data_IF_198561645853
#
_entry.id   IF_198561645853
#
_cell.length_a   1.000
_cell.length_b   1.000
_cell.length_c   1.000
_cell.angle_alpha   90.00
_cell.angle_beta   90.00
_cell.angle_gamma   90.00
#
_symmetry.space_group_name_H-M   'P 1'
#
loop_
_entity.id
_entity.type
_entity.pdbx_description
1 polymer ?
#
# COMPACT_ATOMS: atom_id res chain seq x y z
N UNK A 1 22.14 -9.30 6.65
CA UNK A 1 21.16 -9.69 5.52
C UNK A 1 19.71 -8.58 6.19
N UNK A 2 19.29 -7.88 5.22
CA UNK A 2 18.15 -6.78 5.52
C UNK A 2 16.70 -7.94 5.87
N UNK A 3 15.89 -7.56 6.98
CA UNK A 3 14.92 -8.28 7.13
C UNK A 3 13.71 -7.37 6.53
N UNK A 4 13.07 -8.40 5.92
CA UNK A 4 11.79 -8.17 5.18
C UNK A 4 10.25 -7.76 5.58
N UNK A 5 10.32 -7.33 6.84
CA UNK A 5 9.43 -7.31 8.06
C UNK A 5 8.00 -7.19 7.84
N UNK A 6 7.42 -6.56 6.60
CA UNK A 6 6.03 -7.01 5.95
C UNK A 6 5.81 -8.41 5.12
N UNK A 7 7.07 -8.26 4.29
CA UNK A 7 6.78 -9.28 3.61
C UNK A 7 6.39 -10.59 4.79
N UNK A 8 7.75 -10.68 5.72
CA UNK A 8 7.89 -12.04 6.05
C UNK A 8 5.66 -12.49 6.71
N UNK A 9 5.56 -11.20 7.47
CA UNK A 9 4.22 -11.04 8.05
C UNK A 9 3.09 -11.72 7.04
N UNK A 10 2.92 -11.03 6.06
CA UNK A 10 2.08 -11.46 5.13
C UNK A 10 2.33 -12.83 4.54
N UNK A 11 3.20 -13.33 4.39
CA UNK A 11 3.66 -14.27 3.94
C UNK A 11 2.90 -15.77 4.85
N UNK A 12 2.55 -15.58 5.90
CA UNK A 12 1.74 -16.14 7.09
C UNK A 12 0.66 -15.94 6.87
N UNK A 13 -0.17 -15.23 5.89
CA UNK A 13 -1.76 -14.88 5.40
C UNK A 13 -1.82 -15.75 4.16
N UNK A 14 -2.79 -16.43 4.16
CA UNK A 14 -2.89 -17.39 3.36
C UNK A 14 -4.42 -16.18 2.26
N UNK A 15 -4.21 -16.08 1.08
CA UNK A 15 -5.44 -15.21 0.36
C UNK A 15 -6.93 -15.43 0.48
N UNK A 16 -6.90 -17.25 0.49
CA UNK A 16 -7.80 -18.26 0.55
C UNK A 16 -8.71 -18.23 1.75
N UNK A 17 -7.71 -17.55 3.11
CA UNK A 17 -9.15 -17.82 4.27
C UNK A 17 -9.22 -16.35 4.58
N UNK A 18 -9.08 -15.31 3.54
CA UNK A 18 -10.08 -14.16 4.27
C UNK A 18 -11.21 -14.23 3.72
N UNK A 19 -11.94 -12.96 4.18
CA UNK A 19 -13.30 -13.00 3.59
C UNK A 19 -13.80 -12.88 2.22
N UNK A 20 -14.60 -13.91 1.86
CA UNK A 20 -14.96 -13.32 0.16
C UNK A 20 -15.15 -12.21 -0.44
N UNK A 21 -15.15 -10.96 0.11
CA UNK A 21 -15.40 -10.00 -0.12
C UNK A 21 -14.22 -9.51 -0.55
N UNK A 22 -12.85 -9.97 -0.58
CA UNK A 22 -11.35 -9.76 -0.36
C UNK A 22 -10.73 -10.98 -1.26
N UNK A 23 -11.35 -12.14 -1.44
CA UNK A 23 -10.81 -13.12 -2.50
C UNK A 23 -11.30 -12.81 -4.16
N UNK A 24 -12.49 -12.16 -4.41
CA UNK A 24 -13.38 -12.17 -6.05
C UNK A 24 -12.15 -11.39 -6.74
N UNK A 25 -10.97 -11.03 -6.49
CA UNK A 25 -10.30 -9.98 -7.72
C UNK A 25 -9.59 -11.02 -9.07
N UNK A 26 -9.81 -10.60 -10.24
CA UNK A 26 -9.54 -11.02 -11.26
C UNK A 26 -8.07 -10.62 -11.10
N UNK A 27 -6.90 -11.55 -10.57
CA UNK A 27 -5.65 -10.79 -10.62
C UNK A 27 -4.60 -11.66 -12.38
N UNK A 28 -5.65 -11.84 -13.15
CA UNK A 28 -4.90 -12.38 -14.27
C UNK A 28 -5.27 -11.51 -15.63
N UNK A 29 -6.32 -11.17 -16.05
CA UNK A 29 -6.54 -10.66 -16.89
C UNK A 29 -6.69 -8.54 -16.63
N UNK A 30 -6.09 -8.41 -17.72
CA UNK A 30 -5.41 -6.86 -17.53
C UNK A 30 -6.83 -6.15 -19.13
N UNK A 31 -6.69 -6.56 -19.74
CA UNK A 31 -7.07 -6.28 -21.33
C UNK A 31 -7.32 -7.19 -22.01
N UNK A 32 -7.76 -7.17 -23.56
CA UNK A 32 -8.16 -8.56 -24.10
C UNK A 32 -6.98 -9.06 -24.86
N UNK A 33 -5.25 -8.21 -24.90
CA UNK A 33 -4.90 -8.47 -25.30
C UNK A 33 -3.44 -8.77 -24.10
N UNK A 34 -4.16 -8.74 -22.97
CA UNK A 34 -2.72 -8.25 -21.25
C UNK A 34 -3.58 -9.15 -20.35
N UNK A 35 -2.47 -10.04 -20.31
CA UNK A 35 -2.68 -10.87 -19.27
C UNK A 35 -0.95 -10.58 -17.87
N UNK A 36 -1.55 -10.58 -16.41
CA UNK A 36 -0.37 -10.06 -15.64
C UNK A 36 0.30 -11.63 -15.48
N UNK A 37 1.75 -11.39 -15.84
CA UNK A 37 2.49 -12.44 -15.11
C UNK A 37 2.62 -12.57 -13.35
N UNK A 38 2.97 -14.16 -13.18
CA UNK A 38 2.76 -14.46 -11.66
C UNK A 38 3.06 -13.55 -10.72
N UNK A 39 4.63 -13.47 -11.15
CA UNK A 39 5.08 -12.32 -10.18
C UNK A 39 4.17 -10.93 -9.65
N UNK A 40 3.36 -10.08 -11.04
CA UNK A 40 2.69 -9.60 -10.98
C UNK A 40 1.32 -9.77 -9.96
N UNK A 41 1.24 -10.93 -9.82
CA UNK A 41 -0.49 -11.93 -9.54
C UNK A 41 0.05 -11.67 -7.95
N UNK A 42 1.25 -11.98 -7.62
CA UNK A 42 1.47 -12.10 -6.36
C UNK A 42 1.42 -10.54 -5.32
N UNK A 43 2.59 -9.67 -6.59
CA UNK A 43 2.26 -8.37 -5.67
C UNK A 43 1.03 -7.68 -5.02
N UNK A 44 0.12 -8.41 -6.19
CA UNK A 44 -1.43 -7.69 -6.03
C UNK A 44 -2.23 -8.13 -4.96
N UNK A 45 -2.38 -9.91 -4.74
CA UNK A 45 -2.12 -10.68 -3.61
C UNK A 45 -1.32 -10.29 -2.28
N UNK A 46 -0.19 -10.16 -2.23
CA UNK A 46 0.30 -9.40 -0.89
C UNK A 46 -0.23 -8.12 -0.65
N UNK A 47 -0.11 -7.05 -1.78
CA UNK A 47 -1.18 -5.77 -1.53
C UNK A 47 -2.42 -6.13 -0.80
N UNK A 48 -3.25 -6.95 -1.05
CA UNK A 48 -4.10 -7.36 -0.35
C UNK A 48 -4.15 -7.73 1.01
N UNK A 49 -3.30 -8.91 1.14
CA UNK A 49 -2.92 -9.55 2.94
C UNK A 49 -2.21 -8.15 3.52
N UNK A 50 -1.96 -7.30 2.87
CA UNK A 50 -1.40 -6.29 3.45
C UNK A 50 -2.37 -5.35 3.99
N UNK A 51 -3.51 -4.84 3.42
CA UNK A 51 -4.52 -3.90 3.21
C UNK A 51 -5.75 -4.82 4.27
N UNK A 52 -5.33 -5.49 4.73
CA UNK A 52 -6.55 -6.87 5.29
C UNK A 52 -5.48 -6.77 6.75
N UNK A 53 -4.63 -6.82 6.64
CA UNK A 53 -4.20 -6.87 7.95
C UNK A 53 -4.00 -5.68 8.32
N UNK A 54 -4.15 -4.25 8.00
CA UNK A 54 -4.08 -2.97 8.65
C UNK A 54 -5.54 -2.70 8.99
N UNK A 55 -6.66 -2.97 7.86
CA UNK A 55 -7.97 -2.13 7.82
C UNK A 55 -8.63 -3.34 8.90
N UNK A 56 -8.76 -4.73 8.73
CA UNK A 56 -9.60 -5.70 9.41
C UNK A 56 -9.06 -6.46 10.69
N UNK A 57 -7.66 -6.62 10.57
CA UNK A 57 -7.44 -7.43 11.76
C UNK A 57 -6.74 -6.31 13.15
N UNK A 58 -6.21 -5.42 12.20
CA UNK A 58 -5.91 -4.03 12.85
C UNK A 58 -7.04 -2.87 13.13
N UNK A 59 -7.78 -3.20 12.41
CA UNK A 59 -8.74 -2.06 13.16
C UNK A 59 -8.35 -0.69 12.63
N UNK A 60 -7.70 -0.51 11.09
CA UNK A 60 -6.64 0.86 10.98
C UNK A 60 -6.37 1.07 12.16
N UNK A 61 -5.81 0.63 13.54
CA UNK A 61 -4.50 1.19 14.42
C UNK A 61 -3.52 1.22 13.69
N UNK A 62 -2.47 2.08 14.41
CA UNK A 62 -1.19 1.94 13.72
C UNK A 62 -0.08 1.25 15.46
N UNK A 63 -0.64 1.57 16.56
CA UNK A 63 0.01 1.13 17.55
C UNK A 63 -0.12 -0.42 17.30
N UNK A 64 -1.14 -0.91 17.29
CA UNK A 64 -1.71 -2.39 17.11
C UNK A 64 -0.87 -3.28 15.96
N UNK A 65 -0.80 -2.49 14.58
CA UNK A 65 -0.06 -2.87 13.42
C UNK A 65 1.55 -2.76 13.83
N UNK A 66 1.80 -1.89 14.43
CA UNK A 66 3.31 -1.21 15.24
C UNK A 66 3.64 -2.89 16.35
N UNK A 67 2.78 -3.21 17.27
CA UNK A 67 2.93 -3.89 17.75
C UNK A 67 2.89 -5.42 17.39
N UNK A 68 1.91 -5.60 16.36
CA UNK A 68 2.21 -6.89 15.31
C UNK A 68 3.75 -7.21 14.78
N UNK A 69 4.32 -5.87 14.22
CA UNK A 69 5.65 -6.04 13.71
C UNK A 69 6.70 -6.37 14.68
N UNK A 70 6.26 -5.85 15.95
CA UNK A 70 7.35 -6.23 17.24
C UNK A 70 7.05 -8.01 17.51
N UNK A 71 5.98 -7.93 17.67
CA UNK A 71 5.49 -9.76 17.66
C UNK A 71 6.12 -10.95 16.78
N UNK A 72 6.55 -10.09 15.58
CA UNK A 72 7.34 -10.87 14.30
C UNK A 72 8.43 -10.12 14.50
N UNK A 73 9.22 -10.20 15.35
CA UNK A 73 10.68 -10.02 15.45
C UNK A 73 11.89 -8.68 14.76
N UNK A 74 10.36 -7.66 14.94
CA UNK A 74 11.01 -6.52 14.91
C UNK A 74 11.51 -5.60 16.32
N UNK A 75 12.46 -5.17 16.12
CA UNK A 75 13.61 -4.71 17.55
C UNK A 75 14.26 -4.01 17.43
N UNK A 76 14.06 -3.33 16.27
CA UNK A 76 15.09 -1.41 16.04
C UNK A 76 14.05 -0.67 16.56
N UNK A 77 14.71 0.36 17.15
CA UNK A 77 14.28 1.50 17.38
C UNK A 77 13.94 2.69 15.86
N UNK A 78 13.13 3.27 15.56
CA UNK A 78 12.93 3.96 14.62
C UNK A 78 12.00 5.13 14.23
N UNK A 79 12.10 5.44 16.01
CA UNK A 79 11.40 6.67 16.56
C UNK A 79 11.95 8.21 15.86
N UNK A 80 11.36 8.63 15.17
CA UNK A 80 11.96 9.98 14.98
C UNK A 80 12.46 10.64 16.26
N UNK A 81 13.67 11.21 16.34
CA UNK A 81 14.39 11.85 17.41
C UNK A 81 13.82 13.53 16.92
N UNK A 82 13.30 14.25 17.70
CA UNK A 82 13.39 15.59 16.97
C UNK A 82 14.62 16.31 17.42
N UNK A 83 15.26 16.00 18.64
CA UNK A 83 16.60 16.80 19.21
C UNK A 83 17.68 16.67 18.13
N UNK A 84 17.85 15.53 17.62
CA UNK A 84 18.77 15.17 16.77
C UNK A 84 19.00 15.61 15.28
N UNK A 85 17.65 16.49 15.21
CA UNK A 85 17.37 16.66 13.54
C UNK A 85 17.08 18.68 13.74
N UNK A 86 17.29 19.12 14.79
CA UNK A 86 16.80 20.51 15.25
C UNK A 86 16.59 21.45 14.00
N UNK A 87 17.28 21.96 13.14
CA UNK A 87 17.06 22.48 11.69
C UNK A 87 16.58 22.10 10.66
N UNK A 88 15.67 20.73 10.67
CA UNK A 88 14.94 20.18 9.77
C UNK A 88 14.36 21.15 9.13
N UNK A 89 13.79 21.19 7.65
CA UNK A 89 12.79 21.72 7.05
C UNK A 89 11.48 20.66 7.50
N UNK A 90 11.84 19.52 7.78
CA UNK A 90 10.90 18.01 8.23
C UNK A 90 10.49 18.38 9.76
N UNK A 91 11.17 18.93 10.49
CA UNK A 91 10.46 19.32 11.96
C UNK A 91 9.15 20.08 11.23
N UNK A 92 9.30 20.89 11.09
CA UNK A 92 8.33 22.25 10.40
C UNK A 92 7.17 21.22 10.24
N UNK A 93 6.96 20.56 9.20
CA UNK A 93 6.25 19.89 8.66
C UNK A 93 5.28 18.98 9.95
N UNK A 94 6.12 18.33 10.62
CA UNK A 94 5.24 17.45 11.54
C UNK A 94 5.01 17.77 12.20
N UNK A 95 5.41 19.38 13.06
CA UNK A 95 4.98 20.19 13.86
C UNK A 95 3.62 20.84 13.60
N UNK A 96 3.54 20.96 12.31
CA UNK A 96 2.02 21.56 11.05
C UNK A 96 1.27 20.25 11.20
N UNK A 97 1.78 19.06 10.79
CA UNK A 97 0.03 17.94 11.19
C UNK A 97 1.11 17.24 12.68
N UNK A 98 0.77 17.29 13.79
CA UNK A 98 1.02 17.18 14.99
C UNK A 98 -0.17 16.54 15.07
N UNK A 99 -1.30 16.08 14.92
CA UNK A 99 -2.68 14.98 14.95
C UNK A 99 -1.82 13.95 14.53
N UNK A 100 -1.57 13.79 13.43
CA UNK A 100 -0.95 12.57 12.54
C UNK A 100 0.46 12.07 12.86
N UNK A 101 1.16 13.03 13.59
CA UNK A 101 2.68 12.71 14.25
C UNK A 101 2.92 13.37 15.25
N UNK A 102 1.72 12.86 16.41
CA UNK A 102 1.85 13.27 18.32
C UNK A 102 3.33 13.11 19.03
N UNK A 103 4.09 14.50 19.19
CA UNK A 103 5.19 14.24 19.24
C UNK A 103 5.10 13.92 20.77
N UNK A 104 5.69 12.95 21.50
CA UNK A 104 5.32 12.76 22.73
C UNK A 104 7.34 12.65 23.60
N UNK A 105 7.85 13.08 24.44
CA UNK A 105 8.82 13.60 24.79
C UNK A 105 10.24 13.80 23.44
N UNK A 106 9.80 14.53 22.43
CA UNK A 106 10.29 15.09 21.55
C UNK A 106 10.99 13.91 20.76
N UNK A 107 9.87 12.60 20.67
CA UNK A 107 9.81 11.88 19.87
C UNK A 107 8.76 11.56 19.06
N UNK A 108 8.61 11.05 17.64
CA UNK A 108 7.60 10.39 16.99
C UNK A 108 7.80 9.14 17.13
N UNK A 109 6.88 8.11 17.82
CA UNK A 109 6.66 6.89 17.60
C UNK A 109 6.90 6.31 15.89
N UNK A 110 7.59 5.00 15.58
CA UNK A 110 7.64 4.37 14.28
C UNK A 110 6.49 3.93 13.97
N UNK A 111 5.65 4.26 15.21
CA UNK A 111 4.35 3.45 14.39
C UNK A 111 3.56 4.06 13.12
N UNK A 112 3.63 6.04 13.61
CA UNK A 112 3.09 6.91 12.37
C UNK A 112 3.84 6.93 11.13
N UNK A 113 4.94 6.14 10.92
CA UNK A 113 5.46 6.22 9.94
C UNK A 113 5.50 4.53 9.15
N UNK A 114 4.69 3.62 9.98
CA UNK A 114 3.98 2.88 8.93
C UNK A 114 3.03 2.54 8.37
N UNK A 115 2.26 1.15 8.03
CA UNK A 115 1.03 1.51 6.93
C UNK A 115 1.81 1.71 5.43
N UNK A 116 3.08 0.93 5.07
CA UNK A 116 3.56 1.53 3.44
C UNK A 116 3.60 0.22 3.22
N UNK A 117 3.30 -0.20 2.20
CA UNK A 117 3.97 -1.33 1.28
C UNK A 117 4.97 -0.68 -0.14
N UNK A 118 5.69 -1.58 -0.20
CA UNK A 118 6.90 -0.97 -1.83
C UNK A 118 7.17 -2.27 -2.61
N UNK A 119 6.82 -2.00 -3.55
CA UNK A 119 7.30 -2.92 -5.05
C UNK A 119 8.14 -2.69 -5.52
N UNK A 120 9.36 -3.74 -5.04
CA UNK A 120 10.97 -3.35 -6.07
C UNK A 120 10.70 -3.89 -7.14
N UNK A 121 10.67 -3.76 -8.10
CA UNK A 121 10.78 -4.27 -9.50
C UNK A 121 11.68 -3.75 -10.64
N UNK A 122 12.27 -4.90 -11.57
CA UNK A 122 13.11 -4.45 -12.53
C UNK A 122 12.05 -3.06 -13.89
N UNK A 123 12.79 -2.69 -14.37
CA UNK A 123 12.75 -1.51 -15.57
C UNK A 123 11.78 -2.81 -16.70
N UNK A 124 10.83 -2.46 -17.28
CA UNK A 124 10.24 -3.51 -18.40
C UNK A 124 9.37 -4.14 -17.61
N UNK A 125 9.06 -4.34 -15.98
CA UNK A 125 8.35 -5.46 -15.38
C UNK A 125 6.65 -5.24 -15.83
N UNK A 126 6.57 -4.47 -15.77
CA UNK A 126 5.25 -3.98 -16.46
C UNK A 126 4.01 -3.28 -14.83
N UNK A 127 5.18 -2.52 -14.25
CA UNK A 127 5.10 -2.13 -12.84
C UNK A 127 3.36 -0.98 -13.25
N UNK A 128 3.45 -0.70 -14.19
CA UNK A 128 2.04 0.60 -14.61
C UNK A 128 1.02 -0.35 -14.54
N UNK A 129 1.03 -1.71 -14.95
CA UNK A 129 -0.42 -2.26 -15.25
C UNK A 129 -0.69 -2.77 -13.52
N UNK A 130 0.05 -3.10 -12.44
CA UNK A 130 -0.04 -3.75 -10.73
C UNK A 130 -0.61 -2.48 -10.45
N UNK A 131 0.03 -0.74 -10.69
CA UNK A 131 -0.60 0.42 -10.17
C UNK A 131 -1.94 0.46 -10.67
N UNK A 132 -2.55 0.44 -12.19
CA UNK A 132 -4.25 -0.04 -12.22
C UNK A 132 -4.75 -0.43 -11.57
N UNK A 133 -4.31 -2.10 -11.71
CA UNK A 133 -5.29 -3.13 -11.05
C UNK A 133 -4.97 -2.97 -9.57
N UNK A 134 -4.33 -2.30 -9.22
CA UNK A 134 -4.34 -1.82 -7.46
C UNK A 134 -5.54 -0.73 -7.23
N UNK A 135 -5.27 0.52 -8.08
CA UNK A 135 -6.50 1.22 -8.15
C UNK A 135 -8.12 0.41 -8.20
N UNK A 136 -7.80 -0.12 -9.20
CA UNK A 136 -9.70 -0.98 -9.26
C UNK A 136 -9.47 -2.25 -8.17
N UNK A 137 -8.72 -2.53 -7.55
CA UNK A 137 -8.97 -3.40 -5.96
C UNK A 137 -9.57 -2.39 -5.05
N UNK A 138 -8.82 -1.08 -4.81
CA UNK A 138 -9.00 -0.13 -3.54
C UNK A 138 -10.58 0.25 -4.60
N UNK A 139 -10.73 0.81 -5.29
CA UNK A 139 -12.13 1.22 -5.86
C UNK A 139 -12.83 -0.45 -5.75
N UNK A 140 -12.55 -1.25 -5.94
CA UNK A 140 -14.05 -2.21 -5.84
C UNK A 140 -13.72 -3.05 -4.12
N UNK A 141 -12.86 -2.12 -3.07
CA UNK A 141 -13.07 -2.30 -1.89
C UNK A 141 -14.04 -1.06 -0.93
N UNK A 142 -13.46 -0.23 -1.48
CA UNK A 142 -13.83 1.10 -0.83
C UNK A 142 -16.03 1.33 -1.55
N UNK A 143 -16.27 0.88 -2.82
CA UNK A 143 -17.83 0.58 -3.06
C UNK A 143 -18.24 -0.82 -1.90
N UNK A 144 -17.64 -1.59 -1.69
CA UNK A 144 -18.07 -2.96 -0.93
C UNK A 144 -18.06 -2.28 0.67
N UNK A 145 -17.65 -0.88 0.54
CA UNK A 145 -17.18 -0.35 2.22
C UNK A 145 -16.19 -1.40 2.94
N UNK A 146 -15.48 -2.09 2.33
CA UNK A 146 -14.30 -2.87 2.77
C UNK A 146 -13.54 -1.57 3.75
N UNK A 147 -12.91 -0.70 2.78
CA UNK A 147 -11.89 0.55 2.76
C UNK A 147 -12.53 1.42 2.93
N UNK A 148 -12.25 2.48 4.25
CA UNK A 148 -12.50 3.93 4.23
C UNK A 148 -13.03 4.73 2.57
N UNK A 149 -13.69 5.28 2.28
CA UNK A 149 -13.65 6.97 1.69
C UNK A 149 -12.49 7.48 1.51
N UNK A 150 -11.86 7.85 0.58
CA UNK A 150 -11.29 8.41 -0.37
C UNK A 150 -10.28 8.70 -1.46
N UNK A 151 -10.07 9.84 -1.50
CA UNK A 151 -9.70 9.85 -3.22
C UNK A 151 -8.06 9.11 -3.41
N UNK A 152 -7.84 8.69 -4.74
CA UNK A 152 -6.74 7.89 -5.05
C UNK A 152 -5.30 9.41 -5.26
N UNK A 153 -4.43 9.16 -4.92
CA UNK A 153 -3.13 10.75 -5.60
C UNK A 153 -2.62 9.42 -6.50
N UNK A 154 -2.07 9.84 -7.50
CA UNK A 154 -1.14 9.17 -8.35
C UNK A 154 0.07 10.19 -9.05
N UNK A 155 1.58 10.24 -8.18
CA UNK A 155 2.18 11.30 -8.73
C UNK A 155 3.35 10.57 -9.70
N UNK A 156 4.09 11.09 -10.66
CA UNK A 156 4.97 10.84 -11.54
C UNK A 156 5.80 12.07 -11.29
N UNK A 157 7.38 11.74 -11.90
CA UNK A 157 7.85 12.98 -11.52
C UNK A 157 8.00 13.65 -13.60
N UNK A 158 6.86 13.20 -14.47
CA UNK A 158 7.33 13.93 -15.93
C UNK A 158 5.93 13.22 -16.41
N UNK A 159 5.44 14.28 -16.93
CA UNK A 159 4.01 14.29 -17.79
C UNK A 159 3.95 13.38 -18.65
N UNK A 160 4.59 12.62 -19.48
CA UNK A 160 4.89 11.48 -20.41
C UNK A 160 4.45 10.13 -19.59
N UNK A 161 4.70 10.42 -18.09
CA UNK A 161 4.28 8.79 -17.77
C UNK A 161 2.65 9.02 -17.40
N UNK A 162 2.70 9.90 -17.04
CA UNK A 162 1.08 10.68 -16.75
C UNK A 162 0.03 9.54 -17.75
N UNK A 163 0.71 10.92 -18.67
CA UNK A 163 0.15 10.17 -20.43
C UNK A 163 -0.18 8.63 -20.54
N UNK A 164 0.98 8.00 -20.58
CA UNK A 164 1.27 6.14 -20.58
C UNK A 164 0.54 5.58 -19.30
N UNK A 165 0.13 6.20 -18.61
CA UNK A 165 -0.47 5.44 -17.20
C UNK A 165 -1.79 5.87 -17.43
N UNK A 166 -2.68 6.98 -17.79
CA UNK A 166 -3.97 7.39 -18.55
C UNK A 166 -4.39 6.24 -19.67
N UNK A 167 -3.35 6.27 -21.05
CA UNK A 167 -3.94 5.18 -22.04
C UNK A 167 -3.58 3.55 -21.41
N UNK A 168 -2.94 3.35 -20.20
CA UNK A 168 -3.12 1.84 -19.71
C UNK A 168 -4.28 1.66 -19.06
N UNK A 169 -4.60 3.08 -18.24
CA UNK A 169 -6.27 2.75 -17.41
C UNK A 169 -7.18 2.78 -18.69
N UNK A 170 -7.07 3.50 -19.67
CA UNK A 170 -7.79 3.56 -20.85
C UNK A 170 -8.11 2.12 -21.28
N UNK A 171 -6.85 1.61 -21.95
CA UNK A 171 -7.05 0.29 -22.14
C UNK A 171 -7.77 -0.58 -20.96
N UNK A 172 -7.56 -0.41 -19.93
CA UNK A 172 -8.18 -1.46 -18.55
C UNK A 172 -9.88 -1.15 -18.36
N UNK A 173 -9.91 -0.06 -18.70
CA UNK A 173 -11.31 0.33 -18.67
C UNK A 173 -12.31 -0.23 -19.82
N UNK A 174 -11.63 -0.18 -20.97
CA UNK A 174 -12.16 -0.06 -22.20
C UNK A 174 -12.91 -2.12 -22.51
N UNK A 175 -12.19 -2.63 -21.14
CA UNK A 175 -12.69 -3.88 -21.27
C UNK A 175 -13.42 -4.24 -19.53
N UNK A 176 -13.03 -2.97 -19.08
CA UNK A 176 -13.91 -3.85 -17.66
C UNK A 176 -15.11 -2.83 -17.12
N UNK A 177 -15.77 -3.12 -16.87
CA UNK A 177 -17.52 -2.44 -16.64
C UNK A 177 -18.07 -1.93 -15.21
N UNK A 178 -17.49 -2.64 -14.28
CA UNK A 178 -17.59 -2.85 -13.43
C UNK A 178 -17.27 -1.67 -12.20
N UNK A 179 -16.11 -1.17 -12.33
CA UNK A 179 -15.18 -0.16 -11.73
C UNK A 179 -14.46 0.02 -12.50
N UNK A 180 -14.39 1.80 -13.05
CA UNK A 180 -13.47 2.71 -13.91
C UNK A 180 -12.80 3.17 -12.23
N UNK A 181 -10.89 2.51 -13.57
CA UNK A 181 -9.68 3.62 -12.77
C UNK A 181 -9.71 4.43 -13.52
#
# INVERSE_FOLDING_TARGET
MTKLYLQNIIDYISIENLPIKWQGFDFARFSNDKTLFDFQRDALKNAIKAMYLYFKDKGADKNELFNHYKLNGFEENFDYDLKKKQDSKTIKYFLEYSKDYPVIDNKISFAHFINRMSFWMATGSGKTLIVVKLIEILGKLIAKKELPKGDILFLTHRDDLLDQFKEHAEEFNSNNFDTLV
#
